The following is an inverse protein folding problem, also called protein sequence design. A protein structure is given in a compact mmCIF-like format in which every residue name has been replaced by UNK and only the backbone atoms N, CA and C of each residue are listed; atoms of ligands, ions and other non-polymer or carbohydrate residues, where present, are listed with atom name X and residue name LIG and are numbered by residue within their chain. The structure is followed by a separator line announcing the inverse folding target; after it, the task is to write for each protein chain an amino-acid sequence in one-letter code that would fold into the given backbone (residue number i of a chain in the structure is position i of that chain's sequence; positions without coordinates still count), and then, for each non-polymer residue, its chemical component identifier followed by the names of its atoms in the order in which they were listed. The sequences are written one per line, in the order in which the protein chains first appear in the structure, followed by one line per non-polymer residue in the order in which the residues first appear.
data_IF_701109247901
#
_entry.id   IF_701109247901
#
_cell.length_a   1.000
_cell.length_b   1.000
_cell.length_c   1.000
_cell.angle_alpha   90.00
_cell.angle_beta   90.00
_cell.angle_gamma   90.00
#
_symmetry.space_group_name_H-M   'P 1'
#
loop_
_entity.id
_entity.type
_entity.pdbx_description
1 polymer ?
#
# COMPACT_ATOMS: atom_id res chain seq x y z
N UNK A 1 -1.66 31.46 31.49
CA UNK A 1 -2.57 30.46 32.39
C UNK A 1 -2.08 28.85 31.81
N UNK A 2 -1.44 28.19 32.26
CA UNK A 2 -0.52 27.29 31.59
C UNK A 2 -1.58 25.68 31.37
N UNK A 3 -1.49 25.05 30.31
CA UNK A 3 -2.09 23.34 30.59
C UNK A 3 -1.04 23.02 30.39
N UNK A 4 -0.89 22.23 31.65
CA UNK A 4 -0.07 20.70 31.32
C UNK A 4 -0.44 19.43 32.27
N UNK A 5 -0.54 18.49 31.42
CA UNK A 5 -0.18 17.18 31.67
C UNK A 5 -1.48 16.45 32.83
N UNK A 6 -2.53 15.38 31.53
CA UNK A 6 -2.82 14.15 32.84
C UNK A 6 -1.90 12.91 32.13
N UNK A 7 -0.42 12.69 33.04
CA UNK A 7 0.04 11.36 32.78
C UNK A 7 -0.93 10.13 33.82
N UNK A 8 -2.19 9.45 32.88
CA UNK A 8 -2.87 8.85 33.86
C UNK A 8 -1.81 7.44 33.54
N UNK A 9 -1.47 7.27 34.79
CA UNK A 9 -0.32 5.75 34.78
C UNK A 9 -1.09 4.46 34.96
N UNK A 10 -1.03 4.22 33.27
CA UNK A 10 -1.48 2.72 32.53
C UNK A 10 -1.22 1.51 33.92
N UNK A 11 -0.66 1.48 34.97
CA UNK A 11 0.36 0.43 35.75
C UNK A 11 -0.91 0.16 36.89
N UNK A 12 -2.11 0.82 37.10
CA UNK A 12 -2.67 0.78 38.33
C UNK A 12 -3.49 -0.45 37.66
N UNK A 13 -3.97 -1.38 37.02
CA UNK A 13 -4.39 -2.19 36.61
C UNK A 13 -3.60 -3.70 37.10
N UNK A 14 -2.34 -3.78 37.68
CA UNK A 14 -1.68 -4.80 38.34
C UNK A 14 -1.67 -4.45 39.55
N UNK A 15 -2.51 -3.82 40.65
CA UNK A 15 -2.62 -3.44 42.02
C UNK A 15 -4.21 -4.48 41.92
N UNK A 16 -5.09 -4.96 41.49
CA UNK A 16 -6.25 -5.49 41.39
C UNK A 16 -6.16 -7.12 41.47
N UNK A 17 -5.37 -7.62 42.73
CA UNK A 17 -5.15 -9.14 42.45
C UNK A 17 -5.38 -9.62 44.02
N UNK A 18 -5.53 -10.48 44.53
CA UNK A 18 -4.99 -11.11 46.18
C UNK A 18 -5.67 -10.17 47.28
N UNK A 19 -6.72 -10.13 47.15
CA UNK A 19 -7.71 -10.89 48.49
C UNK A 19 -9.05 -11.40 48.00
N UNK A 20 -9.03 -12.34 47.70
CA UNK A 20 -10.20 -13.37 48.17
C UNK A 20 -9.68 -14.57 48.82
N UNK A 21 -10.30 -14.93 50.14
CA UNK A 21 -10.27 -16.06 51.35
C UNK A 21 -11.41 -16.58 50.36
N UNK A 22 -10.84 -18.23 49.39
CA UNK A 22 -11.96 -19.15 50.67
C UNK A 22 -12.71 -19.79 48.68
N UNK A 23 -12.20 -19.53 47.65
CA UNK A 23 -12.81 -20.50 46.23
C UNK A 23 -11.52 -20.56 45.22
N UNK A 24 -10.98 -21.47 45.21
CA UNK A 24 -9.46 -22.36 44.53
C UNK A 24 -10.38 -23.18 43.62
N UNK A 25 -9.51 -23.74 42.62
CA UNK A 25 -10.04 -24.41 41.68
C UNK A 25 -10.46 -23.99 40.22
N UNK A 26 -10.61 -22.92 39.85
CA UNK A 26 -10.58 -22.64 38.31
C UNK A 26 -9.66 -22.55 37.90
N UNK A 27 -8.42 -23.48 37.27
CA UNK A 27 -7.58 -23.09 36.74
C UNK A 27 -7.71 -22.07 35.32
N UNK A 28 -6.35 -20.93 35.52
CA UNK A 28 -6.83 -20.26 33.95
C UNK A 28 -6.78 -21.14 32.62
N UNK A 29 -7.56 -21.15 32.08
CA UNK A 29 -7.67 -21.15 30.48
C UNK A 29 -6.32 -20.17 29.91
N UNK A 30 -5.42 -21.35 29.27
CA UNK A 30 -4.50 -20.60 28.55
C UNK A 30 -5.43 -20.42 27.41
N UNK A 31 -5.80 -19.34 27.07
CA UNK A 31 -6.27 -18.20 25.60
C UNK A 31 -4.99 -18.32 24.81
N UNK A 32 -4.93 -18.87 24.20
CA UNK A 32 -3.79 -19.55 22.97
C UNK A 32 -4.88 -18.37 22.02
N UNK A 33 -3.69 -17.59 21.57
CA UNK A 33 -4.29 -16.71 20.10
C UNK A 33 -4.03 -17.38 19.16
N UNK A 34 -4.78 -17.78 18.74
CA UNK A 34 -4.83 -18.43 16.97
C UNK A 34 -4.44 -16.90 16.50
N UNK A 35 -2.87 -16.73 16.38
CA UNK A 35 -2.41 -15.91 15.26
C UNK A 35 -3.55 -16.39 13.29
N UNK A 36 -4.20 -15.94 13.14
CA UNK A 36 -4.89 -16.33 11.94
C UNK A 36 -3.70 -16.43 10.79
N UNK A 37 -3.31 -17.68 10.30
CA UNK A 37 -2.28 -17.74 9.60
C UNK A 37 -2.78 -16.51 8.46
N UNK A 38 -2.11 -15.61 7.94
CA UNK A 38 -2.23 -14.47 6.57
C UNK A 38 -1.35 -15.48 6.15
N UNK A 39 -2.27 -16.05 5.02
CA UNK A 39 -1.66 -16.21 3.22
C UNK A 39 -1.42 -15.76 2.59
N UNK A 40 0.19 -15.04 3.06
CA UNK A 40 0.60 -13.83 2.38
C UNK A 40 0.31 -14.00 0.97
N UNK A 41 -0.44 -13.77 0.23
CA UNK A 41 -1.01 -13.82 -1.42
C UNK A 41 0.44 -13.24 -1.78
N UNK A 42 0.68 -14.08 -2.69
CA UNK A 42 2.02 -13.47 -3.88
C UNK A 42 1.50 -12.15 -4.43
N UNK A 43 2.62 -11.33 -4.64
CA UNK A 43 2.52 -9.78 -5.22
C UNK A 43 1.77 -10.50 -6.65
N UNK A 44 0.78 -9.92 -6.93
CA UNK A 44 0.24 -10.44 -8.57
C UNK A 44 -0.48 -9.13 -9.22
N UNK A 45 -0.68 -9.00 -10.58
CA UNK A 45 -1.16 -8.34 -11.19
C UNK A 45 -2.34 -8.90 -11.48
N UNK A 46 -3.52 -8.65 -11.22
CA UNK A 46 -5.25 -8.79 -10.84
C UNK A 46 -5.91 -8.73 -12.60
N UNK A 47 -5.22 -7.60 -12.99
CA UNK A 47 -5.90 -7.00 -14.39
C UNK A 47 -4.87 -6.98 -14.75
N UNK A 48 -4.29 -6.63 -16.08
CA UNK A 48 -3.51 -6.30 -16.69
C UNK A 48 -3.48 -5.03 -17.87
N UNK A 49 -2.58 -4.21 -17.69
CA UNK A 49 -2.07 -3.12 -18.31
C UNK A 49 -3.48 -2.52 -19.37
N UNK A 50 -4.44 -1.86 -19.38
CA UNK A 50 -4.84 -1.25 -20.48
C UNK A 50 -4.30 -0.02 -20.58
N UNK A 51 -4.47 0.40 -22.01
CA UNK A 51 -4.40 1.97 -22.73
C UNK A 51 -5.87 2.70 -22.59
N UNK A 52 -5.44 3.96 -22.15
CA UNK A 52 -6.55 5.08 -22.61
C UNK A 52 -5.95 6.41 -22.88
N UNK A 53 -5.95 7.02 -24.28
CA UNK A 53 -6.12 8.27 -24.78
C UNK A 53 -6.76 9.47 -23.93
N UNK A 54 -6.09 10.67 -23.58
CA UNK A 54 -6.55 11.94 -23.43
C UNK A 54 -6.65 12.88 -24.30
N UNK A 55 -5.89 12.37 -25.63
CA UNK A 55 -5.47 13.18 -26.26
C UNK A 55 -4.51 13.65 -26.01
N UNK A 56 -4.00 14.91 -26.86
CA UNK A 56 -2.63 16.38 -26.55
C UNK A 56 -1.27 15.02 -26.35
N UNK A 57 -1.31 14.05 -27.31
CA UNK A 57 0.27 13.50 -27.11
C UNK A 57 0.38 12.79 -25.92
N UNK A 58 -0.52 12.22 -25.08
CA UNK A 58 -0.45 11.70 -23.60
C UNK A 58 -1.25 10.48 -23.78
N UNK A 59 -0.76 9.26 -23.19
CA UNK A 59 -1.54 8.21 -22.70
C UNK A 59 -1.49 7.65 -21.36
N UNK A 60 -2.37 7.21 -20.78
CA UNK A 60 -2.55 6.76 -19.33
C UNK A 60 -2.72 5.24 -19.89
N UNK A 61 -1.63 4.66 -18.87
CA UNK A 61 -1.76 3.12 -18.56
C UNK A 61 -2.30 2.58 -17.38
N UNK A 62 -3.25 1.86 -17.23
CA UNK A 62 -3.60 1.12 -15.95
C UNK A 62 -3.95 -0.20 -16.08
N UNK A 63 -3.54 -0.70 -14.73
CA UNK A 63 -3.72 -1.86 -13.98
C UNK A 63 -4.18 -1.91 -12.66
N UNK A 64 -3.96 -3.22 -12.49
CA UNK A 64 -4.88 -3.71 -10.84
C UNK A 64 -3.62 -4.81 -10.50
N UNK A 65 -3.33 -4.39 -9.18
CA UNK A 65 -2.85 -5.31 -8.61
C UNK A 65 -3.37 -6.21 -7.06
N UNK A 66 -3.15 -7.03 -6.60
CA UNK A 66 -3.84 -7.80 -5.72
C UNK A 66 -3.33 -6.84 -3.87
N UNK A 67 -2.59 -5.94 -4.03
CA UNK A 67 -2.17 -5.45 -2.88
C UNK A 67 -1.72 -4.38 -3.17
N UNK A 68 -1.78 -3.27 -2.10
CA UNK A 68 -1.74 -1.38 -2.16
C UNK A 68 0.36 -1.98 -3.06
N UNK A 69 0.76 -0.86 -4.09
CA UNK A 69 2.06 -1.13 -4.26
C UNK A 69 1.93 0.32 -4.88
N UNK A 70 3.35 0.93 -4.84
CA UNK A 70 3.72 2.05 -5.76
C UNK A 70 4.60 1.54 -7.12
N UNK A 71 3.79 2.03 -8.12
CA UNK A 71 4.49 1.75 -9.60
C UNK A 71 4.89 3.00 -10.02
N UNK A 72 5.68 2.15 -11.50
CA UNK A 72 6.20 3.25 -12.60
C UNK A 72 6.22 2.54 -14.11
N UNK A 73 6.31 3.29 -14.72
CA UNK A 73 6.67 3.06 -16.22
C UNK A 73 7.80 2.78 -16.12
N UNK A 74 8.44 1.84 -17.01
CA UNK A 74 9.71 2.51 -18.00
C UNK A 74 9.42 2.38 -19.78
N UNK A 75 9.81 3.06 -20.29
CA UNK A 75 9.16 3.24 -21.95
C UNK A 75 10.58 3.77 -22.40
N UNK A 76 10.18 3.74 -23.87
CA UNK A 76 11.14 4.30 -25.19
C UNK A 76 10.54 3.75 -26.27
N UNK A 77 11.30 4.14 -27.19
CA UNK A 77 11.02 4.26 -28.61
C UNK A 77 11.68 3.00 -29.36
N UNK A 78 12.57 2.12 -28.74
CA UNK A 78 13.00 0.54 -28.88
C UNK A 78 12.63 -0.05 -27.83
N UNK A 79 12.30 -1.39 -27.83
CA UNK A 79 12.43 -2.08 -27.16
C UNK A 79 12.98 -2.29 -26.21
N UNK A 80 14.80 -2.52 -26.67
CA UNK A 80 16.02 -2.75 -25.84
C UNK A 80 16.21 -1.30 -25.11
N UNK A 81 15.77 -0.20 -25.41
CA UNK A 81 15.81 1.07 -24.62
C UNK A 81 14.71 1.75 -23.78
N UNK A 82 14.34 1.36 -22.71
CA UNK A 82 13.32 1.74 -22.24
C UNK A 82 14.19 2.94 -21.05
N UNK A 83 14.37 3.89 -21.78
CA UNK A 83 15.57 5.17 -20.59
C UNK A 83 14.26 6.14 -20.30
N UNK A 84 13.36 6.22 -20.82
CA UNK A 84 12.25 6.94 -19.89
C UNK A 84 11.54 6.68 -18.58
N UNK A 85 11.52 7.22 -17.63
CA UNK A 85 10.66 6.73 -16.77
C UNK A 85 9.44 7.34 -16.19
N UNK A 86 8.10 7.09 -16.17
CA UNK A 86 7.02 7.76 -15.48
C UNK A 86 6.31 7.14 -14.16
N UNK A 87 5.83 8.28 -13.04
CA UNK A 87 5.01 7.87 -11.90
C UNK A 87 3.89 7.89 -12.06
N UNK A 88 3.26 7.68 -11.12
CA UNK A 88 1.63 8.20 -11.00
C UNK A 88 1.96 9.67 -10.19
N UNK A 89 0.88 10.41 -10.47
CA UNK A 89 0.58 11.66 -10.15
C UNK A 89 0.45 11.30 -9.03
N UNK A 90 1.24 12.20 -7.84
CA UNK A 90 1.01 12.23 -6.48
C UNK A 90 0.79 13.75 -5.75
N UNK A 91 0.21 13.34 -4.27
CA UNK A 91 0.60 14.99 -4.05
C UNK A 91 1.67 15.39 -2.90
N UNK A 92 2.06 16.78 -2.56
CA UNK A 92 2.90 16.84 -2.02
C UNK A 92 4.20 16.46 -1.79
N UNK A 93 4.74 15.78 -3.32
CA UNK A 93 6.23 14.86 -3.18
C UNK A 93 5.52 13.69 -2.80
N UNK A 94 4.78 13.16 -2.76
CA UNK A 94 4.19 11.86 -2.09
C UNK A 94 3.90 11.02 -3.48
N UNK A 95 4.17 9.36 -3.70
CA UNK A 95 3.74 8.79 -4.62
C UNK A 95 2.92 8.12 -4.34
N UNK A 96 1.68 7.87 -4.93
CA UNK A 96 0.78 6.91 -4.90
C UNK A 96 0.30 5.44 -4.82
N UNK A 97 0.20 5.18 -3.50
CA UNK A 97 0.17 3.97 -3.24
C UNK A 97 -1.60 3.31 -3.05
N UNK A 98 -1.19 2.09 -4.16
CA UNK A 98 -2.94 1.86 -4.13
C UNK A 98 -2.97 0.54 -4.97
N UNK A 99 -4.18 0.20 -5.25
CA UNK A 99 -4.63 -1.08 -5.79
C UNK A 99 -4.04 -1.10 -7.72
N UNK A 100 -5.02 0.08 -7.85
CA UNK A 100 -5.40 0.92 -9.01
C UNK A 100 -4.04 1.74 -9.15
N UNK A 101 -3.95 1.12 -10.37
CA UNK A 101 -2.63 2.11 -11.11
C UNK A 101 -2.94 2.91 -12.22
N UNK A 102 -2.71 3.91 -12.12
CA UNK A 102 -2.90 5.04 -13.21
C UNK A 102 -2.06 6.31 -13.70
N UNK A 103 -0.83 5.34 -15.00
CA UNK A 103 0.32 6.50 -14.92
C UNK A 103 0.51 7.09 -16.16
N UNK A 104 0.26 8.30 -16.46
CA UNK A 104 0.15 8.91 -17.61
C UNK A 104 1.60 9.17 -17.98
N UNK A 105 2.27 8.80 -19.15
CA UNK A 105 3.02 9.28 -19.97
C UNK A 105 2.47 10.24 -21.02
N UNK A 106 3.02 11.69 -20.82
CA UNK A 106 3.14 13.02 -21.48
C UNK A 106 4.20 13.55 -22.58
N UNK A 107 3.63 14.64 -23.03
CA UNK A 107 4.87 14.90 -24.19
C UNK A 107 4.91 13.38 -25.29
N UNK A 108 4.47 13.16 -25.42
CA UNK A 108 4.85 12.00 -26.82
C UNK A 108 4.75 12.29 -27.87
N UNK A 109 6.05 12.02 -29.02
CA UNK A 109 6.43 12.00 -30.11
C UNK A 109 4.98 11.79 -31.17
N UNK A 110 4.28 12.35 -31.83
CA UNK A 110 2.68 11.84 -32.82
C UNK A 110 3.21 11.16 -33.86
N UNK A 111 2.56 10.07 -33.83
CA UNK A 111 3.25 8.91 -35.30
C UNK A 111 4.22 8.52 -34.92
N UNK A 112 4.33 7.88 -33.56
CA UNK A 112 5.67 7.43 -32.99
C UNK A 112 5.22 6.38 -32.30
N UNK A 113 6.21 5.43 -32.43
CA UNK A 113 5.94 3.74 -31.37
C UNK A 113 6.54 3.70 -30.12
N UNK A 114 5.87 3.36 -29.25
CA UNK A 114 6.83 3.54 -28.11
C UNK A 114 6.38 1.97 -27.41
N UNK A 115 7.50 1.72 -26.33
CA UNK A 115 7.52 0.66 -26.14
C UNK A 115 7.45 0.31 -24.26
N UNK A 116 6.85 -0.43 -23.49
CA UNK A 116 6.88 -0.13 -22.15
C UNK A 116 6.83 -1.20 -21.45
N UNK A 117 7.20 -1.32 -20.05
CA UNK A 117 7.37 -1.90 -18.91
C UNK A 117 6.62 -1.39 -17.90
N UNK A 118 5.48 -2.16 -17.39
CA UNK A 118 5.24 -2.03 -15.66
C UNK A 118 6.15 -2.97 -14.59
#
# INVERSE_FOLDING_TARGET
MNNSTANENRRSFLKAGLAFSGITLLSPVLATAHTPEIEEKEFSITSGPYLQTEFNNEISILWITNSNCNSWIAYGESPEKLDKIAYGDGDLGLRPAGRLQCIKLKNLKPNCKYYYQI
#
